data_IF_142964621588
#
_entry.id   IF_142964621588
#
_cell.length_a   1.000
_cell.length_b   1.000
_cell.length_c   1.000
_cell.angle_alpha   90.00
_cell.angle_beta   90.00
_cell.angle_gamma   90.00
#
_symmetry.space_group_name_H-M   'P 1'
#
loop_
_entity.id
_entity.type
_entity.pdbx_description
1 polymer ?
#
# COMPACT_ATOMS: atom_id res chain seq x y z
N UNK A 1 -1.79 -3.72 12.62
CA UNK A 1 -2.75 -2.82 12.27
C UNK A 1 -1.83 -1.70 12.04
N UNK A 2 -1.73 -0.67 11.05
CA UNK A 2 -1.11 0.42 10.85
C UNK A 2 -2.11 1.61 10.42
N UNK A 3 -1.65 2.68 10.86
CA UNK A 3 -2.54 4.09 10.05
C UNK A 3 -1.76 4.82 9.77
N UNK A 4 -2.46 5.09 8.70
CA UNK A 4 -1.68 5.91 7.05
C UNK A 4 -1.94 7.02 7.51
N UNK A 5 -0.80 7.96 7.61
CA UNK A 5 -0.66 9.41 8.43
C UNK A 5 -0.32 10.53 7.31
N UNK A 6 -0.45 10.30 5.57
CA UNK A 6 -0.28 11.02 4.75
C UNK A 6 -1.49 11.54 4.73
N UNK A 7 -1.74 12.03 3.56
CA UNK A 7 -2.75 12.82 3.10
C UNK A 7 -3.30 11.69 2.23
N UNK A 8 -2.40 11.34 1.42
CA UNK A 8 -3.34 9.69 0.57
C UNK A 8 -1.84 9.08 0.28
N UNK A 9 -1.99 7.51 0.21
CA UNK A 9 -1.30 6.73 -0.10
C UNK A 9 -1.79 5.70 -1.13
N UNK A 10 -1.13 5.83 -2.32
CA UNK A 10 -1.41 4.86 -3.65
C UNK A 10 -1.13 3.42 -3.21
N UNK A 11 -2.55 2.45 -3.71
CA UNK A 11 -1.99 1.04 -3.78
C UNK A 11 -1.56 0.55 -5.02
N UNK A 12 -0.73 -0.03 -5.28
CA UNK A 12 -0.32 -0.51 -6.66
C UNK A 12 -0.46 -1.75 -7.24
N UNK A 13 -0.51 -2.59 -7.93
CA UNK A 13 -0.68 -3.55 -8.28
C UNK A 13 1.26 -4.47 -8.26
N UNK A 14 1.93 -3.77 -8.60
CA UNK A 14 3.03 -3.89 -8.34
C UNK A 14 3.79 -3.65 -7.38
N UNK A 15 4.55 -3.68 -6.87
CA UNK A 15 5.61 -2.73 -5.60
C UNK A 15 6.83 -1.94 -6.87
N UNK A 16 6.40 -1.33 -7.75
CA UNK A 16 6.86 0.16 -8.59
C UNK A 16 6.16 0.93 -8.78
N UNK A 17 6.55 2.61 -8.76
CA UNK A 17 5.94 3.65 -9.01
C UNK A 17 5.13 4.02 -10.31
N UNK A 18 5.64 3.41 -11.22
CA UNK A 18 5.40 3.02 -12.64
C UNK A 18 4.02 2.01 -12.81
N UNK A 19 3.79 0.92 -11.33
CA UNK A 19 2.72 0.05 -11.74
C UNK A 19 1.24 0.95 -11.52
N UNK A 20 0.53 0.42 -12.16
CA UNK A 20 -0.96 0.91 -12.32
C UNK A 20 -1.63 0.84 -10.74
N UNK A 21 -2.11 1.79 -10.26
CA UNK A 21 -2.69 2.32 -9.40
C UNK A 21 -4.22 1.86 -9.53
N UNK A 22 -4.21 0.53 -8.49
CA UNK A 22 -5.78 -0.37 -8.12
C UNK A 22 -6.55 0.31 -6.94
N UNK A 23 -6.10 1.32 -6.05
CA UNK A 23 -6.85 2.06 -5.09
C UNK A 23 -5.77 2.93 -4.17
N UNK A 24 -6.44 3.67 -3.42
CA UNK A 24 -5.49 4.40 -2.90
C UNK A 24 -6.26 4.19 -0.86
N UNK A 25 -5.33 4.96 0.08
CA UNK A 25 -5.57 4.57 1.62
C UNK A 25 -5.17 6.48 1.83
N UNK A 26 -6.11 7.21 2.58
CA UNK A 26 -6.30 8.04 3.11
C UNK A 26 -5.51 8.13 4.60
N UNK A 27 -5.30 9.78 4.91
CA UNK A 27 -4.81 9.71 6.35
C UNK A 27 -6.23 9.47 7.45
N UNK A 28 -5.83 8.54 8.24
CA UNK A 28 -6.50 7.80 9.15
C UNK A 28 -6.99 6.44 8.90
N UNK A 29 -6.84 5.92 7.72
CA UNK A 29 -7.05 4.80 7.21
C UNK A 29 -6.52 3.81 8.01
N UNK A 30 -6.73 2.61 8.53
CA UNK A 30 -6.37 1.36 9.25
C UNK A 30 -6.01 0.34 8.05
N UNK A 31 -4.86 0.26 8.20
CA UNK A 31 -4.15 -1.09 7.28
C UNK A 31 -3.85 -2.14 7.88
N UNK A 32 -3.35 -3.35 7.05
CA UNK A 32 -2.62 -4.36 7.51
C UNK A 32 -1.32 -4.29 6.84
N UNK A 33 -0.44 -4.30 6.99
CA UNK A 33 1.09 -4.31 6.35
C UNK A 33 1.55 -5.81 6.20
N UNK A 34 1.76 -6.70 5.30
CA UNK A 34 1.98 -7.99 5.20
C UNK A 34 3.71 -8.34 4.54
N UNK A 35 3.62 -8.47 3.71
CA UNK A 35 4.76 -8.83 2.76
C UNK A 35 5.85 -8.03 2.66
N UNK A 36 6.85 -7.53 2.87
CA UNK A 36 7.82 -6.86 1.93
C UNK A 36 8.38 -7.31 0.70
N UNK A 37 8.37 -6.58 -0.70
CA UNK A 37 9.16 -6.47 -1.32
C UNK A 37 10.88 -6.87 -1.35
N UNK A 38 11.47 -7.28 -2.48
CA UNK A 38 12.78 -7.48 -2.13
C UNK A 38 13.74 -5.98 -1.86
N UNK A 39 12.90 -4.74 -2.32
CA UNK A 39 13.91 -3.29 -2.29
C UNK A 39 13.60 -3.37 -0.67
N UNK A 40 12.19 -3.66 0.36
CA UNK A 40 12.34 -3.28 1.36
C UNK A 40 11.53 -1.90 1.17
N UNK A 41 11.31 -1.37 0.04
CA UNK A 41 10.21 -0.32 0.00
C UNK A 41 8.54 -0.58 0.22
N UNK A 42 8.35 -1.40 -0.25
CA UNK A 42 6.94 -1.92 -0.37
C UNK A 42 6.52 -3.01 0.62
N UNK A 43 5.29 -2.44 0.95
CA UNK A 43 4.49 -3.33 1.70
C UNK A 43 3.22 -3.91 0.98
N UNK A 44 3.10 -5.25 1.28
CA UNK A 44 1.65 -5.85 0.35
C UNK A 44 0.30 -5.04 1.65
N UNK A 45 -0.72 -5.19 1.33
CA UNK A 45 -1.82 -4.79 1.62
C UNK A 45 -2.92 -5.94 0.82
N UNK A 46 -4.18 -5.73 2.03
CA UNK A 46 -5.02 -6.09 1.32
C UNK A 46 -6.27 -5.43 1.92
N UNK A 47 -7.49 -5.18 0.73
CA UNK A 47 -8.30 -4.49 1.15
C UNK A 47 -9.30 -5.28 1.95
N UNK A 48 -9.86 -5.04 2.64
CA UNK A 48 -11.19 -5.93 3.36
C UNK A 48 -12.39 -6.33 2.37
N UNK A 49 -11.95 -7.78 1.96
CA UNK A 49 -13.08 -8.22 0.68
C UNK A 49 -12.54 -8.06 -0.59
N UNK A 50 -11.66 -7.61 -1.17
CA UNK A 50 -10.58 -7.65 -2.26
C UNK A 50 -9.63 -9.09 -2.76
N UNK A 51 -9.80 -10.09 -3.26
CA UNK A 51 -8.48 -11.05 -3.11
C UNK A 51 -7.68 -10.78 -3.49
N UNK A 52 -7.56 -9.80 -4.44
CA UNK A 52 -6.31 -9.44 -5.28
C UNK A 52 -5.80 -8.30 -4.30
N UNK A 53 -4.60 -8.27 -3.37
CA UNK A 53 -4.10 -7.55 -2.80
C UNK A 53 -3.29 -6.64 -3.28
N UNK A 54 -2.77 -5.49 -3.13
CA UNK A 54 -1.89 -4.45 -3.80
C UNK A 54 -0.41 -4.15 -2.38
N UNK A 55 0.50 -2.94 -3.37
CA UNK A 55 1.65 -3.07 -2.61
C UNK A 55 1.33 -1.54 -2.39
N UNK A 56 1.52 -1.48 -1.29
CA UNK A 56 2.13 0.42 -0.86
C UNK A 56 3.04 0.81 -0.29
N UNK A 57 3.52 1.97 -0.89
CA UNK A 57 5.20 2.26 -0.92
C UNK A 57 5.01 2.65 0.75
N UNK A 58 6.38 2.83 1.43
CA UNK A 58 6.55 3.40 2.84
C UNK A 58 7.02 4.78 2.89
N UNK A 59 8.37 4.85 1.59
CA UNK A 59 8.83 6.19 1.49
C UNK A 59 7.83 7.21 1.04
N UNK A 60 7.46 8.38 2.09
CA UNK A 60 6.86 9.18 1.78
C UNK A 60 7.57 9.98 1.56
N UNK A 61 8.45 11.26 0.54
CA UNK A 61 8.85 12.47 0.83
C UNK A 61 8.35 13.25 0.89
#
# INVERSE_FOLDING_TARGET
KYTVIVSSCAVRAEPSKEAKAVGARSRGSVVELYEFDPSRQWRRVYADGEAAGGWMLLEHE
#
